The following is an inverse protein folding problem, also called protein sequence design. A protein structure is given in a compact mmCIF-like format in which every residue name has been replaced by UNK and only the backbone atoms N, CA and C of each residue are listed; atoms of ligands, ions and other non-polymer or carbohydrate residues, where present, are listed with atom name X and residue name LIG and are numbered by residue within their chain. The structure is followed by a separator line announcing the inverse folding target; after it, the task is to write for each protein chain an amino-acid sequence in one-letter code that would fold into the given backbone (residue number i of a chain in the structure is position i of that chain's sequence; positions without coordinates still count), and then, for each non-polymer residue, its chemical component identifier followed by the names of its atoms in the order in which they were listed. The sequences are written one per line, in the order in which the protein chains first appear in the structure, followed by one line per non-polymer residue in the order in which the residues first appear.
data_IF_463238300303
#
_entry.id   IF_463238300303
#
_cell.length_a   1.000
_cell.length_b   1.000
_cell.length_c   1.000
_cell.angle_alpha   90.00
_cell.angle_beta   90.00
_cell.angle_gamma   90.00
#
_symmetry.space_group_name_H-M   'P 1'
#
loop_
_entity.id
_entity.type
_entity.pdbx_description
1 polymer ?
#
# COMPACT_ATOMS: atom_id res chain seq x y z
N UNK A 1 14.32 23.79 8.29
CA UNK A 1 13.28 23.01 7.40
C UNK A 1 14.04 21.59 7.46
N UNK A 2 12.51 20.60 6.63
CA UNK A 2 12.86 19.73 6.27
C UNK A 2 12.78 19.58 5.28
N UNK A 3 13.93 18.84 4.66
CA UNK A 3 14.07 18.77 3.45
C UNK A 3 13.36 17.46 2.54
N UNK A 4 12.68 16.88 1.91
CA UNK A 4 11.88 16.56 0.87
C UNK A 4 13.09 15.35 0.51
N UNK A 5 13.10 13.94 0.72
CA UNK A 5 13.97 13.40 0.11
C UNK A 5 13.48 12.91 -1.10
N UNK A 6 12.29 12.54 -1.59
CA UNK A 6 11.74 12.31 -3.01
C UNK A 6 10.00 13.57 -2.77
N UNK A 7 10.36 13.82 -4.21
CA UNK A 7 9.10 14.55 -4.88
C UNK A 7 7.54 13.50 -4.58
N UNK A 8 6.94 14.18 -4.29
CA UNK A 8 5.11 13.57 -3.65
C UNK A 8 5.42 12.57 -4.75
N UNK A 9 5.34 12.93 -5.77
CA UNK A 9 4.95 11.84 -6.85
C UNK A 9 6.25 10.63 -7.40
N UNK A 10 7.12 10.70 -7.00
CA UNK A 10 7.85 9.99 -7.12
C UNK A 10 8.00 9.14 -5.59
N UNK A 11 7.43 9.56 -4.77
CA UNK A 11 7.24 7.81 -3.88
C UNK A 11 6.34 7.65 -3.85
N UNK A 12 4.94 7.77 -4.61
CA UNK A 12 4.17 7.38 -5.18
C UNK A 12 4.47 5.86 -5.99
N UNK A 13 5.16 6.49 -7.26
CA UNK A 13 5.71 5.96 -8.49
C UNK A 13 6.53 4.88 -7.97
N UNK A 14 7.99 5.24 -7.15
CA UNK A 14 8.56 4.34 -6.32
C UNK A 14 7.55 2.82 -5.84
N UNK A 15 6.47 2.90 -5.13
CA UNK A 15 5.67 2.25 -4.52
C UNK A 15 5.20 1.02 -5.07
N UNK A 16 5.13 1.62 -6.33
CA UNK A 16 4.13 1.08 -7.55
C UNK A 16 5.01 -0.02 -7.95
N UNK A 17 5.93 0.46 -8.62
CA UNK A 17 7.04 -0.09 -9.32
C UNK A 17 7.39 -1.36 -7.99
N UNK A 18 7.87 -1.14 -6.72
CA UNK A 18 7.86 -1.90 -5.79
C UNK A 18 6.95 -2.84 -5.87
N UNK A 19 5.73 -2.25 -5.59
CA UNK A 19 5.33 -3.88 -5.53
C UNK A 19 4.55 -4.67 -6.64
N UNK A 20 4.37 -3.79 -7.74
CA UNK A 20 4.20 -4.61 -8.71
C UNK A 20 5.71 -5.87 -8.99
N UNK A 21 6.67 -5.39 -8.64
CA UNK A 21 8.40 -5.70 -9.15
C UNK A 21 7.97 -7.39 -8.03
N UNK A 22 7.75 -7.15 -6.86
CA UNK A 22 7.42 -8.22 -5.80
C UNK A 22 6.19 -9.09 -6.62
N UNK A 23 5.53 -8.57 -6.89
CA UNK A 23 3.97 -9.42 -7.00
C UNK A 23 4.65 -10.36 -8.53
N UNK A 24 5.21 -10.06 -9.57
CA UNK A 24 5.19 -10.58 -10.29
C UNK A 24 6.83 -11.96 -10.21
N UNK A 25 7.62 -11.19 -9.21
CA UNK A 25 8.58 -11.95 -8.42
C UNK A 25 7.73 -13.20 -7.53
N UNK A 26 6.53 -13.07 -7.21
CA UNK A 26 5.59 -14.04 -6.58
C UNK A 26 4.76 -14.76 -7.71
N UNK A 27 4.69 -14.60 -8.80
CA UNK A 27 3.88 -15.62 -9.48
C UNK A 27 2.98 -14.81 -10.54
N UNK A 28 2.79 -13.46 -10.21
CA UNK A 28 1.90 -12.75 -10.69
C UNK A 28 1.48 -11.77 -11.77
N UNK A 29 1.14 -11.96 -12.82
CA UNK A 29 0.91 -10.90 -13.91
C UNK A 29 0.14 -9.60 -13.56
N UNK A 30 0.93 -8.26 -13.50
CA UNK A 30 0.83 -6.81 -12.88
C UNK A 30 0.26 -6.39 -14.49
N UNK A 31 -0.85 -5.37 -13.77
CA UNK A 31 -1.18 -4.64 -15.05
C UNK A 31 -0.94 -3.48 -14.55
N UNK A 32 -0.35 -1.94 -14.38
CA UNK A 32 -0.34 -0.73 -13.65
C UNK A 32 -0.99 0.00 -14.45
N UNK A 33 -1.83 0.80 -13.57
CA UNK A 33 -2.42 1.74 -14.37
C UNK A 33 -1.97 3.35 -14.08
N UNK A 34 -2.33 3.91 -15.54
CA UNK A 34 -1.68 5.93 -15.38
C UNK A 34 -2.79 6.25 -15.10
N UNK A 35 -2.49 7.17 -14.71
CA UNK A 35 -3.37 8.33 -13.91
C UNK A 35 -3.45 8.36 -12.28
N UNK A 36 -3.92 9.82 -11.55
CA UNK A 36 -3.82 10.13 -10.52
C UNK A 36 -5.20 10.28 -9.67
N UNK A 37 -6.03 9.67 -10.42
CA UNK A 37 -7.26 9.65 -9.70
C UNK A 37 -7.96 8.45 -9.89
N UNK A 38 -7.76 7.18 -9.81
CA UNK A 38 -7.80 6.16 -9.76
C UNK A 38 -7.89 5.55 -8.11
N UNK A 39 -8.64 4.75 -7.58
CA UNK A 39 -8.89 3.84 -6.62
C UNK A 39 -7.97 3.03 -6.47
N UNK A 40 -7.59 2.51 -8.06
CA UNK A 40 -6.55 0.82 -8.27
C UNK A 40 -5.25 1.14 -8.88
N UNK A 41 -4.51 1.05 -8.27
CA UNK A 41 -3.36 1.38 -9.10
C UNK A 41 -2.60 0.68 -9.40
N UNK A 42 -3.01 -1.03 -9.22
CA UNK A 42 -2.48 -2.29 -10.12
C UNK A 42 -3.81 -3.22 -10.23
N UNK A 43 -3.42 -3.83 -11.64
CA UNK A 43 -4.62 -5.08 -11.62
C UNK A 43 -4.23 -6.24 -11.38
N UNK A 44 -3.60 -7.11 -11.29
CA UNK A 44 -2.82 -8.60 -10.49
C UNK A 44 -4.18 -9.49 -10.93
N UNK A 45 -3.34 -11.12 -12.07
CA UNK A 45 -3.96 -12.39 -12.13
C UNK A 45 -2.84 -13.34 -11.82
N UNK A 46 -3.88 -14.03 -11.64
CA UNK A 46 -2.79 -15.38 -11.26
C UNK A 46 -3.64 -16.91 -11.39
N UNK A 47 -3.71 -17.75 -12.36
CA UNK A 47 -4.60 -18.51 -12.44
C UNK A 47 -5.75 -18.49 -12.47
N UNK A 48 -6.10 -17.38 -13.59
CA UNK A 48 -7.56 -16.80 -13.52
C UNK A 48 -8.12 -15.68 -12.50
N UNK A 49 -7.54 -15.56 -11.38
CA UNK A 49 -8.17 -15.07 -10.36
C UNK A 49 -7.56 -13.57 -10.39
N UNK A 50 -8.51 -12.73 -10.88
CA UNK A 50 -8.71 -11.14 -10.72
C UNK A 50 -8.20 -10.55 -9.68
N UNK A 51 -7.50 -9.82 -8.97
CA UNK A 51 -7.61 -8.62 -7.90
C UNK A 51 -7.27 -7.65 -8.19
N UNK A 52 -7.16 -6.53 -7.56
CA UNK A 52 -7.42 -5.17 -7.46
C UNK A 52 -6.69 -4.81 -6.46
N UNK A 53 -5.29 -3.72 -6.68
CA UNK A 53 -4.43 -3.68 -5.76
C UNK A 53 -4.44 -1.73 -5.63
N UNK A 54 -4.39 -1.22 -4.35
CA UNK A 54 -4.06 0.06 -4.20
C UNK A 54 -2.88 0.13 -3.39
N UNK A 55 -2.04 0.48 -3.84
CA UNK A 55 -0.59 1.34 -3.14
C UNK A 55 -0.50 2.69 -2.53
N UNK A 56 0.00 2.58 -0.90
CA UNK A 56 0.41 4.12 -0.73
C UNK A 56 1.81 3.57 0.07
N UNK A 57 2.37 4.62 -0.03
CA UNK A 57 3.37 4.63 0.32
C UNK A 57 4.25 6.22 1.24
N UNK A 58 4.87 5.40 1.92
CA UNK A 58 5.37 6.96 3.23
C UNK A 58 7.20 6.89 2.92
N UNK A 59 7.92 7.98 2.67
CA UNK A 59 9.26 8.23 2.38
C UNK A 59 9.87 7.38 3.38
N UNK A 60 9.59 7.61 4.80
CA UNK A 60 10.30 7.03 5.92
C UNK A 60 9.52 7.17 7.15
N UNK A 61 10.00 6.61 8.11
CA UNK A 61 9.16 6.08 9.28
C UNK A 61 8.92 7.43 9.94
N UNK A 62 9.50 8.40 9.81
CA UNK A 62 9.52 9.50 10.58
C UNK A 62 8.37 10.52 9.57
N UNK A 63 7.59 9.72 8.83
CA UNK A 63 6.52 10.31 8.42
C UNK A 63 5.30 9.99 8.80
N UNK A 64 5.67 8.99 10.05
CA UNK A 64 3.84 8.65 10.50
C UNK A 64 3.27 7.99 10.07
N UNK A 65 2.18 8.10 9.23
CA UNK A 65 1.19 7.57 8.81
C UNK A 65 1.02 7.55 7.15
N UNK A 66 0.23 6.58 6.83
CA UNK A 66 -0.40 6.53 5.52
C UNK A 66 -1.88 6.66 5.76
N UNK A 67 -2.58 7.21 4.46
CA UNK A 67 -3.60 8.11 4.97
C UNK A 67 -4.66 7.40 3.65
N UNK A 68 -6.30 6.98 4.23
CA UNK A 68 -6.67 6.24 3.41
C UNK A 68 -8.21 7.29 3.35
N UNK A 69 -9.24 8.23 2.31
CA UNK A 69 -10.23 8.07 2.74
C UNK A 69 -11.24 6.98 2.94
N UNK A 70 -11.45 6.82 4.42
CA UNK A 70 -12.36 5.72 4.42
C UNK A 70 -13.73 5.75 3.92
N UNK A 71 -14.55 6.88 3.76
CA UNK A 71 -15.80 7.62 3.13
C UNK A 71 -15.29 7.02 1.70
N UNK A 72 -14.52 7.14 0.81
CA UNK A 72 -14.68 6.39 -0.53
C UNK A 72 -13.93 5.48 -0.88
N UNK A 73 -14.34 4.92 0.27
CA UNK A 73 -14.24 2.72 0.49
C UNK A 73 -15.74 2.13 -0.18
N UNK A 74 -15.66 1.61 -1.48
CA UNK A 74 -16.87 1.25 -1.68
C UNK A 74 -17.43 -0.17 -1.70
N UNK A 75 -16.67 -1.11 -0.54
CA UNK A 75 -16.88 -2.27 -0.33
C UNK A 75 -16.04 -3.03 -1.16
N UNK A 76 -15.84 -2.68 -2.91
CA UNK A 76 -15.05 -3.56 -3.46
C UNK A 76 -13.81 -4.26 -2.68
N UNK A 77 -13.43 -5.83 -3.18
CA UNK A 77 -12.33 -6.09 -2.78
C UNK A 77 -10.75 -5.65 -3.09
N UNK A 78 -10.44 -4.41 -2.44
CA UNK A 78 -9.33 -4.26 -2.99
C UNK A 78 -8.40 -4.69 -1.95
N UNK A 79 -7.03 -5.26 -2.90
CA UNK A 79 -5.92 -5.17 -1.32
C UNK A 79 -5.30 -3.95 -1.27
N UNK A 80 -4.74 -3.38 -0.11
CA UNK A 80 -3.84 -2.25 0.13
C UNK A 80 -2.82 -2.48 0.14
N UNK A 81 -1.39 -2.19 -0.37
CA UNK A 81 -0.03 -2.11 -0.13
C UNK A 81 0.79 -0.71 0.58
N UNK A 82 0.50 -1.33 1.59
CA UNK A 82 1.32 0.29 2.49
C UNK A 82 2.92 0.15 2.36
N UNK A 83 3.51 0.61 1.87
CA UNK A 83 4.95 0.74 1.49
C UNK A 83 5.92 2.29 2.04
N UNK A 84 6.72 1.19 3.42
CA UNK A 84 8.08 2.63 3.86
C UNK A 84 8.72 2.30 2.95
N UNK A 85 9.25 3.49 2.13
CA UNK A 85 10.06 3.16 1.36
C UNK A 85 12.24 3.26 1.76
N UNK A 86 11.60 3.32 3.04
CA UNK A 86 13.18 3.54 3.67
C UNK A 86 13.92 4.60 3.23
N UNK A 87 13.73 5.85 2.70
CA UNK A 87 14.24 6.52 1.59
C UNK A 87 15.33 7.43 2.31
N UNK A 88 15.48 7.56 3.49
CA UNK A 88 16.69 8.12 4.31
C UNK A 88 17.58 6.73 4.81
N UNK A 89 17.48 5.80 4.37
CA UNK A 89 18.59 4.52 4.78
C UNK A 89 18.55 3.62 3.80
N UNK A 90 18.33 4.27 2.27
CA UNK A 90 18.40 3.37 0.94
C UNK A 90 19.36 2.44 0.42
N UNK A 91 20.91 2.73 1.54
CA UNK A 91 21.60 1.93 1.47
C UNK A 91 21.54 1.46 2.38
N UNK A 92 20.97 1.01 3.69
CA UNK A 92 21.17 0.38 4.48
C UNK A 92 19.99 -0.65 5.28
N UNK A 93 18.30 -0.24 4.67
CA UNK A 93 17.03 -0.69 4.74
C UNK A 93 16.52 -1.20 3.44
N UNK A 94 15.95 -2.34 3.56
CA UNK A 94 15.31 -2.36 1.96
C UNK A 94 13.80 -1.89 2.74
N UNK A 95 13.17 -1.15 1.26
CA UNK A 95 11.41 -1.05 1.52
C UNK A 95 10.88 -2.14 2.13
N UNK A 96 9.30 -1.38 3.35
CA UNK A 96 9.26 -2.66 3.82
C UNK A 96 7.23 -2.32 3.21
N UNK A 97 6.96 -3.54 3.16
CA UNK A 97 5.57 -3.66 2.77
C UNK A 97 4.64 -4.00 3.65
N UNK A 98 3.35 -3.91 4.01
CA UNK A 98 2.34 -3.83 4.84
C UNK A 98 1.15 -4.37 3.91
N UNK A 99 0.34 -5.80 4.17
CA UNK A 99 -0.82 -5.87 3.34
C UNK A 99 -2.13 -6.11 4.02
N UNK A 100 -3.05 -5.54 3.66
CA UNK A 100 -4.40 -4.93 4.32
C UNK A 100 -5.33 -5.66 3.11
N UNK A 101 -6.64 -6.37 4.21
CA UNK A 101 -7.70 -6.28 3.02
C UNK A 101 -8.60 -5.26 3.47
N UNK A 102 -9.13 -4.80 2.34
CA UNK A 102 -10.50 -3.61 2.64
C UNK A 102 -10.89 -3.28 3.96
N UNK A 103 -11.51 -4.43 4.63
CA UNK A 103 -12.58 -5.08 5.89
C UNK A 103 -10.72 -4.31 6.65
N UNK A 104 -10.05 -4.62 6.67
CA UNK A 104 -8.79 -4.41 8.14
C UNK A 104 -8.76 -3.25 7.90
N UNK A 105 -8.72 -2.54 6.68
CA UNK A 105 -8.57 -1.13 6.14
C UNK A 105 -9.67 0.00 7.07
N UNK A 106 -10.62 -0.66 6.44
CA UNK A 106 -11.94 -0.45 7.25
C UNK A 106 -12.02 0.00 8.76
N UNK A 107 -11.45 -1.21 9.45
CA UNK A 107 -11.18 -1.30 10.72
C UNK A 107 -9.94 -0.85 11.69
N UNK A 108 -9.05 -0.26 11.03
CA UNK A 108 -7.83 -0.02 11.55
C UNK A 108 -7.60 1.34 11.08
N UNK A 109 -7.75 1.82 10.25
CA UNK A 109 -7.46 3.18 9.99
C UNK A 109 -8.40 4.06 10.76
N UNK A 110 -7.64 5.15 11.01
CA UNK A 110 -8.42 5.89 12.42
C UNK A 110 -8.99 6.86 11.52
N UNK A 111 -10.80 7.26 11.87
CA UNK A 111 -11.29 8.28 11.08
C UNK A 111 -10.63 10.06 11.83
N UNK A 112 -10.83 11.16 11.18
CA UNK A 112 -10.42 12.33 10.91
C UNK A 112 -11.54 12.97 10.79
N UNK A 113 -11.69 14.50 11.12
CA UNK A 113 -12.49 15.71 10.74
C UNK A 113 -12.22 15.71 8.84
N UNK A 114 -11.15 15.54 8.71
CA UNK A 114 -10.70 16.09 7.51
C UNK A 114 -10.65 15.20 6.66
N UNK A 115 -11.15 14.03 6.90
CA UNK A 115 -11.34 13.03 5.94
C UNK A 115 -10.24 11.98 5.07
N UNK A 116 -8.93 12.39 5.89
CA UNK A 116 -8.02 11.86 5.34
C UNK A 116 -7.43 10.80 6.51
N UNK A 117 -7.88 9.67 6.59
CA UNK A 117 -8.24 8.88 7.69
C UNK A 117 -6.70 8.14 7.51
N UNK A 118 -6.16 7.65 8.78
CA UNK A 118 -5.23 7.47 8.89
C UNK A 118 -4.53 6.14 9.52
N UNK A 119 -3.32 5.35 8.86
CA UNK A 119 -2.49 4.05 10.11
C UNK A 119 -1.30 4.55 10.22
N UNK A 120 -0.80 4.52 11.45
CA UNK A 120 0.41 4.74 11.85
C UNK A 120 1.66 3.76 11.67
N UNK A 121 2.84 3.90 11.49
CA UNK A 121 3.72 2.71 11.07
C UNK A 121 3.57 1.51 12.75
N UNK A 122 3.65 2.01 13.53
CA UNK A 122 4.04 1.42 14.42
C UNK A 122 2.62 0.55 14.90
N UNK A 123 1.50 0.84 14.52
CA UNK A 123 0.55 0.37 14.97
C UNK A 123 0.40 -0.77 13.76
N UNK A 124 0.87 -0.41 12.46
CA UNK A 124 1.01 -1.83 11.40
C UNK A 124 1.75 -2.63 11.78
N UNK A 125 2.81 -2.39 12.25
CA UNK A 125 3.75 -3.54 12.50
C UNK A 125 3.16 -4.50 13.78
N UNK A 126 2.37 -3.46 15.00
CA UNK A 126 1.90 -4.25 16.05
C UNK A 126 1.00 -5.35 15.51
N UNK A 127 -0.25 -4.77 14.86
CA UNK A 127 -1.18 -5.67 14.00
C UNK A 127 -0.99 -6.85 13.17
N UNK A 128 0.31 -7.04 12.38
CA UNK A 128 1.08 -7.88 11.78
C UNK A 128 0.96 -7.87 10.59
N UNK A 129 0.42 -6.59 10.14
CA UNK A 129 0.22 -6.70 8.38
C UNK A 129 1.32 -6.84 7.42
N UNK A 130 2.75 -6.69 8.45
CA UNK A 130 4.10 -6.55 7.32
C UNK A 130 4.15 -7.98 6.68
N UNK A 131 4.47 -7.67 5.61
CA UNK A 131 4.76 -8.96 4.80
C UNK A 131 3.70 -10.14 4.92
N UNK A 132 2.00 -9.65 5.38
CA UNK A 132 1.27 -10.65 4.63
C UNK A 132 0.72 -10.73 3.70
N UNK A 133 1.48 -11.12 2.99
CA UNK A 133 1.48 -11.35 1.39
C UNK A 133 0.92 -12.36 0.91
N UNK A 134 0.13 -13.38 2.09
CA UNK A 134 -0.87 -14.98 2.03
C UNK A 134 -2.06 -14.02 1.75
N UNK A 135 -2.36 -12.77 1.79
CA UNK A 135 -3.48 -12.37 1.80
C UNK A 135 -4.19 -12.67 0.19
N UNK A 136 -2.74 -12.38 -0.66
CA UNK A 136 -3.20 -12.55 -2.41
C UNK A 136 -3.45 -14.07 -2.40
N UNK A 137 -3.24 -14.83 -1.75
CA UNK A 137 -3.42 -16.16 -1.97
C UNK A 137 -4.87 -16.84 -0.89
N UNK A 138 -5.58 -15.65 -0.39
CA UNK A 138 -6.67 -16.43 0.38
C UNK A 138 -8.01 -16.52 -1.17
N UNK A 139 -8.61 -17.06 -0.96
CA UNK A 139 -9.87 -17.54 -1.94
C UNK A 139 -10.76 -16.88 -0.55
N UNK A 140 -11.73 -16.49 -1.96
CA UNK A 140 -13.08 -15.78 -1.61
C UNK A 140 -14.33 -16.77 -1.54
N UNK A 141 -14.50 -16.74 -0.12
CA UNK A 141 -15.54 -17.58 0.29
C UNK A 141 -16.66 -17.41 0.69
#
# INVERSE_FOLDING_TARGET
MKEELLHKNNTGIAGEFLVSGELVRRGYNVAMTLGNTKAIDLLVEKNGKLLSVQVKSMQRKKSICWNISLSKLKGEKIIYVLVNLNADLVDKEYPEYFILTEEEVQANFKPTKSGRDYLDYNNAVRLGFKNAWIKFEQDDE
#
